data_IF_730909559915
#
_entry.id   IF_730909559915
#
_cell.length_a   1.000
_cell.length_b   1.000
_cell.length_c   1.000
_cell.angle_alpha   90.00
_cell.angle_beta   90.00
_cell.angle_gamma   90.00
#
_symmetry.space_group_name_H-M   'P 1'
#
loop_
_entity.id
_entity.type
_entity.pdbx_description
1 polymer ?
#
# COMPACT_ATOMS: atom_id res chain seq x y z
N UNK A 1 -31.58 -11.79 45.90
CA UNK A 1 -31.82 -12.34 44.30
C UNK A 1 -30.82 -11.73 43.52
N UNK A 2 -30.73 -10.52 43.82
CA UNK A 2 -29.77 -9.48 42.73
C UNK A 2 -28.31 -10.22 42.83
N UNK A 3 -27.88 -10.35 43.66
CA UNK A 3 -26.20 -11.16 43.48
C UNK A 3 -26.45 -12.17 42.37
N UNK A 4 -27.58 -13.52 42.25
CA UNK A 4 -27.70 -13.96 41.41
C UNK A 4 -27.76 -13.65 40.40
N UNK A 5 -28.91 -12.57 39.71
CA UNK A 5 -28.88 -11.86 38.48
C UNK A 5 -27.27 -11.52 38.25
N UNK A 6 -26.48 -10.81 38.73
CA UNK A 6 -24.96 -10.27 38.22
C UNK A 6 -24.02 -11.87 38.12
N UNK A 7 -24.09 -13.12 38.71
CA UNK A 7 -23.66 -14.18 38.93
C UNK A 7 -23.80 -14.50 37.67
N UNK A 8 -25.10 -14.42 37.05
CA UNK A 8 -25.45 -14.96 35.83
C UNK A 8 -25.52 -14.26 34.54
N UNK A 9 -24.93 -12.85 34.71
CA UNK A 9 -24.73 -12.15 33.41
C UNK A 9 -22.80 -12.38 33.89
N UNK A 10 -22.50 -12.20 34.60
CA UNK A 10 -21.06 -12.78 34.84
C UNK A 10 -20.33 -14.14 34.14
N UNK A 11 -21.78 -15.39 34.09
CA UNK A 11 -21.01 -16.13 33.78
C UNK A 11 -21.54 -15.83 32.19
N UNK A 12 -22.77 -15.53 31.73
CA UNK A 12 -22.65 -15.35 30.07
C UNK A 12 -21.64 -14.52 29.72
N UNK A 13 -21.37 -13.60 29.62
CA UNK A 13 -20.03 -12.54 29.59
C UNK A 13 -18.72 -13.35 29.47
N UNK A 14 -18.35 -14.65 30.35
CA UNK A 14 -17.47 -15.27 30.29
C UNK A 14 -17.43 -16.33 29.40
N UNK A 15 -18.86 -16.98 28.93
CA UNK A 15 -18.88 -17.75 28.00
C UNK A 15 -18.91 -16.91 26.78
N UNK A 16 -19.34 -15.95 26.30
CA UNK A 16 -18.88 -14.88 24.66
C UNK A 16 -17.38 -14.50 24.63
N UNK A 17 -16.99 -14.42 25.67
CA UNK A 17 -15.69 -14.10 25.83
C UNK A 17 -14.96 -15.01 25.29
N UNK A 18 -15.21 -16.45 25.93
CA UNK A 18 -14.54 -17.78 25.48
C UNK A 18 -14.99 -18.09 24.26
N UNK A 19 -15.98 -17.97 23.48
CA UNK A 19 -15.99 -18.12 21.89
C UNK A 19 -15.84 -17.34 21.14
N UNK A 20 -15.25 -15.98 21.98
CA UNK A 20 -14.71 -14.70 21.01
C UNK A 20 -13.29 -15.30 20.53
N UNK A 21 -12.56 -15.55 22.09
CA UNK A 21 -11.00 -16.03 21.57
C UNK A 21 -10.84 -17.40 20.62
N UNK A 22 -11.85 -18.28 20.97
CA UNK A 22 -11.90 -19.83 20.04
C UNK A 22 -11.87 -18.77 18.17
N UNK A 23 -13.01 -17.94 18.35
CA UNK A 23 -12.99 -17.36 17.12
C UNK A 23 -11.88 -16.70 16.05
N UNK A 24 -11.04 -16.16 17.57
CA UNK A 24 -9.82 -15.54 17.38
C UNK A 24 -8.15 -15.91 16.65
N UNK A 25 -8.45 -17.27 17.43
CA UNK A 25 -7.69 -18.47 17.87
C UNK A 25 -8.04 -18.91 15.87
N UNK A 26 -9.11 -19.30 15.99
CA UNK A 26 -9.48 -20.03 14.24
C UNK A 26 -9.21 -18.90 13.55
N UNK A 27 -9.40 -17.80 13.03
CA UNK A 27 -8.88 -17.22 12.06
C UNK A 27 -7.31 -16.65 12.51
N UNK A 28 -6.78 -16.71 13.33
CA UNK A 28 -5.26 -16.35 13.27
C UNK A 28 -4.42 -17.58 12.35
N UNK A 29 -5.30 -19.13 12.75
CA UNK A 29 -5.01 -20.30 12.17
C UNK A 29 -5.12 -20.71 10.56
N UNK A 30 -6.26 -19.48 10.21
CA UNK A 30 -6.67 -19.47 8.91
C UNK A 30 -5.34 -18.26 7.97
N UNK A 31 -4.89 -17.25 8.96
CA UNK A 31 -4.33 -16.65 8.38
C UNK A 31 -2.97 -16.98 8.04
N UNK A 32 -2.43 -18.06 8.94
CA UNK A 32 -1.37 -18.80 8.72
C UNK A 32 -1.41 -19.78 7.22
N UNK A 33 -2.60 -20.65 7.46
CA UNK A 33 -2.07 -21.29 6.04
C UNK A 33 -3.03 -20.85 4.74
N UNK A 34 -3.05 -19.34 5.18
CA UNK A 34 -3.58 -18.55 3.72
C UNK A 34 -2.12 -18.04 3.51
N UNK A 35 -1.17 -17.83 4.26
CA UNK A 35 0.28 -17.19 4.35
C UNK A 35 1.16 -18.30 3.79
N UNK A 36 1.20 -19.68 4.25
CA UNK A 36 1.67 -21.18 3.54
C UNK A 36 1.66 -21.44 2.39
N UNK A 37 -0.42 -21.22 1.78
CA UNK A 37 -0.30 -21.40 0.90
C UNK A 37 0.03 -20.23 -0.49
N UNK A 38 0.55 -19.09 -0.16
CA UNK A 38 0.81 -18.09 -0.83
C UNK A 38 2.49 -18.60 -1.34
N UNK A 39 2.81 -18.59 -0.33
CA UNK A 39 4.62 -19.20 -0.11
C UNK A 39 4.56 -20.68 -0.89
N UNK A 40 3.60 -21.22 -1.04
CA UNK A 40 3.68 -22.66 -1.72
C UNK A 40 3.62 -22.39 -3.30
N UNK A 41 2.43 -21.48 -3.72
CA UNK A 41 1.94 -21.34 -4.69
C UNK A 41 3.49 -20.38 -5.88
N UNK A 42 4.05 -19.86 -5.10
CA UNK A 42 5.09 -19.00 -5.47
C UNK A 42 6.27 -20.09 -6.02
N UNK A 43 6.57 -20.96 -5.57
CA UNK A 43 7.24 -22.09 -5.90
C UNK A 43 7.29 -22.54 -6.86
N UNK A 44 6.35 -23.15 -7.57
CA UNK A 44 5.57 -23.93 -8.75
C UNK A 44 6.45 -23.49 -10.08
N UNK A 45 6.25 -21.82 -9.89
CA UNK A 45 6.59 -21.50 -11.19
C UNK A 45 8.43 -21.38 -11.90
N UNK A 46 8.57 -22.02 -11.12
CA UNK A 46 10.71 -22.46 -11.81
C UNK A 46 10.89 -23.68 -12.85
N UNK A 47 10.23 -22.63 -13.90
CA UNK A 47 11.02 -23.80 -15.08
C UNK A 47 12.22 -22.74 -15.88
N UNK A 48 13.22 -23.43 -15.83
CA UNK A 48 14.89 -22.17 -16.50
C UNK A 48 14.33 -22.15 -17.95
N UNK A 49 14.20 -21.14 -18.29
CA UNK A 49 15.07 -21.48 -19.64
C UNK A 49 16.54 -20.73 -19.64
N UNK A 50 17.26 -20.68 -20.64
CA UNK A 50 18.76 -20.86 -20.48
C UNK A 50 19.37 -19.41 -20.95
N UNK A 51 19.73 -18.46 -20.13
CA UNK A 51 21.29 -17.68 -20.12
C UNK A 51 21.03 -16.43 -21.42
N UNK A 52 20.55 -15.45 -20.93
CA UNK A 52 21.36 -14.00 -21.03
C UNK A 52 21.47 -13.29 -19.65
N UNK A 53 22.90 -13.29 -18.76
CA UNK A 53 23.87 -12.97 -18.89
C UNK A 53 23.32 -11.30 -17.66
N UNK A 54 23.76 -11.61 -16.37
CA UNK A 54 23.64 -10.40 -15.53
C UNK A 54 22.38 -9.23 -15.20
N UNK A 55 21.77 -9.31 -14.39
CA UNK A 55 22.54 -8.23 -12.86
C UNK A 55 22.15 -8.93 -11.18
N UNK A 56 23.48 -8.60 -10.34
CA UNK A 56 23.49 -9.48 -9.50
C UNK A 56 21.22 -9.11 -8.55
N UNK A 57 21.44 -9.60 -7.23
CA UNK A 57 20.49 -9.47 -6.63
C UNK A 57 20.59 -8.41 -5.85
N UNK A 58 19.59 -7.47 -5.82
CA UNK A 58 19.32 -6.99 -4.75
C UNK A 58 18.21 -7.25 -4.18
N UNK A 59 17.54 -7.37 -2.51
CA UNK A 59 16.64 -8.55 -2.22
C UNK A 59 15.59 -7.90 -1.57
N UNK A 60 14.73 -8.44 -2.23
CA UNK A 60 13.03 -8.37 -1.46
C UNK A 60 13.04 -7.13 -0.20
N UNK A 61 13.11 -6.31 -0.75
CA UNK A 61 12.09 -4.92 -0.16
C UNK A 61 10.98 -4.99 0.04
N UNK A 62 9.92 -5.15 0.60
CA UNK A 62 8.20 -5.13 1.17
C UNK A 62 8.07 -4.29 -0.38
N UNK A 63 7.76 -4.83 -1.26
CA UNK A 63 7.19 -4.20 -2.60
C UNK A 63 5.69 -4.57 -1.41
N UNK A 64 5.86 -2.71 -1.35
CA UNK A 64 4.00 -1.96 -0.92
C UNK A 64 3.54 -3.13 -2.08
N UNK A 65 2.26 -3.83 -2.07
CA UNK A 65 1.95 -4.50 -3.30
C UNK A 65 1.31 -3.51 -3.89
N UNK A 66 1.59 -3.27 -5.22
CA UNK A 66 0.54 -2.70 -6.12
C UNK A 66 -1.04 -2.42 -6.11
N UNK A 67 -1.07 -3.23 -5.66
CA UNK A 67 -2.96 -3.36 -4.73
C UNK A 67 -3.05 -2.39 -3.48
N UNK A 68 -1.84 -1.97 -2.72
CA UNK A 68 -1.84 -1.37 -1.66
C UNK A 68 -2.18 0.01 -2.85
N UNK A 69 -1.25 0.42 -3.25
CA UNK A 69 -1.23 1.87 -3.89
C UNK A 69 -2.96 1.90 -4.61
N UNK A 70 -3.59 0.96 -5.59
CA UNK A 70 -4.32 0.85 -5.96
C UNK A 70 -5.64 1.06 -4.95
N UNK A 71 -5.93 0.00 -4.19
CA UNK A 71 -6.48 0.49 -2.84
C UNK A 71 -6.66 1.70 -1.80
N UNK A 72 -6.01 2.30 -1.48
CA UNK A 72 -5.61 3.39 -0.92
C UNK A 72 -5.83 4.52 -1.37
N UNK A 73 -5.28 4.56 -2.76
CA UNK A 73 -4.98 6.03 -3.77
C UNK A 73 -6.48 6.26 -4.47
N UNK A 74 -7.93 5.21 -4.85
CA UNK A 74 -9.06 4.91 -5.10
C UNK A 74 -9.43 6.49 -4.86
N UNK A 75 -9.54 6.00 -3.61
CA UNK A 75 -10.50 7.38 -2.74
C UNK A 75 -10.00 8.93 -3.19
N UNK A 76 -9.22 9.26 -3.44
CA UNK A 76 -8.55 10.16 -3.23
C UNK A 76 -8.69 10.88 -4.76
N UNK A 77 -8.63 9.85 -5.67
CA UNK A 77 -8.37 10.36 -7.21
C UNK A 77 -8.80 8.95 -8.34
N UNK A 78 -8.33 9.09 -9.58
CA UNK A 78 -9.03 8.40 -10.24
C UNK A 78 -7.49 7.87 -11.02
N UNK A 79 -7.94 6.61 -11.34
CA UNK A 79 -6.81 5.74 -12.05
C UNK A 79 -7.21 5.94 -13.66
N UNK A 80 -6.56 5.69 -14.40
CA UNK A 80 -6.63 5.99 -16.20
C UNK A 80 -5.63 5.07 -16.92
N UNK A 81 -5.80 4.63 -17.56
CA UNK A 81 -4.61 4.29 -18.36
C UNK A 81 -4.31 5.24 -19.66
N UNK A 82 -3.05 5.07 -19.79
CA UNK A 82 -2.80 5.88 -21.34
C UNK A 82 -1.55 5.24 -21.91
N UNK A 83 -1.75 5.28 -23.24
CA UNK A 83 -0.83 5.02 -23.90
C UNK A 83 0.51 5.14 -23.84
N UNK A 84 1.00 5.82 -23.27
CA UNK A 84 2.36 5.96 -23.10
C UNK A 84 3.36 5.75 -21.81
N UNK A 85 1.99 5.99 -20.93
CA UNK A 85 2.87 5.27 -18.95
C UNK A 85 2.09 3.87 -18.95
N UNK A 86 1.01 2.99 -19.12
CA UNK A 86 0.30 2.18 -18.86
C UNK A 86 -0.75 3.10 -17.94
N UNK A 87 -0.94 2.20 -16.57
CA UNK A 87 -1.83 2.74 -15.97
C UNK A 87 -1.17 3.73 -14.70
N UNK A 88 -1.85 4.76 -14.75
CA UNK A 88 -1.59 6.07 -13.96
C UNK A 88 -2.81 6.56 -13.32
N UNK A 89 -2.46 6.86 -12.21
CA UNK A 89 -3.04 7.53 -11.21
C UNK A 89 -3.31 9.32 -11.35
N UNK A 90 -4.49 9.92 -11.32
CA UNK A 90 -4.82 11.20 -11.22
C UNK A 90 -5.19 11.82 -9.62
N UNK A 91 -4.83 12.40 -8.77
CA UNK A 91 -4.88 13.28 -7.39
C UNK A 91 -6.87 13.79 -8.39
N UNK A 92 -8.08 14.22 -7.64
CA UNK A 92 -9.30 15.29 -8.16
C UNK A 92 -8.10 16.78 -8.13
N UNK A 93 -7.54 16.77 -6.93
CA UNK A 93 -7.17 18.53 -6.81
C UNK A 93 -6.25 18.37 -7.95
N UNK A 94 -5.30 17.50 -9.03
CA UNK A 94 -4.78 17.67 -10.44
C UNK A 94 -5.67 18.20 -11.28
N UNK A 95 -6.99 17.68 -11.53
CA UNK A 95 -7.83 18.43 -12.10
C UNK A 95 -7.65 19.84 -12.22
N UNK A 96 -7.49 20.36 -11.35
CA UNK A 96 -6.99 21.86 -10.93
C UNK A 96 -5.76 21.98 -12.10
N UNK A 97 -6.03 23.41 -13.16
CA UNK A 97 -4.98 23.74 -14.20
C UNK A 97 -3.84 24.56 -12.96
N UNK A 98 -4.06 25.48 -11.73
CA UNK A 98 -3.19 25.58 -10.63
C UNK A 98 -2.09 24.57 -9.91
N UNK A 99 -2.55 23.54 -10.06
CA UNK A 99 -2.22 22.43 -9.07
C UNK A 99 -1.15 21.32 -9.32
N UNK A 100 -0.42 21.37 -8.58
CA UNK A 100 1.23 20.96 -8.81
C UNK A 100 1.78 19.66 -8.02
N UNK A 101 2.76 18.98 -8.33
CA UNK A 101 3.10 17.99 -6.87
C UNK A 101 4.20 18.88 -6.25
N UNK A 102 4.42 18.88 -5.42
CA UNK A 102 5.21 18.90 -4.34
C UNK A 102 5.50 20.49 -3.95
N UNK A 103 3.82 20.65 -3.99
CA UNK A 103 3.32 22.71 -3.26
C UNK A 103 2.59 22.34 -2.32
N UNK A 104 2.01 21.57 -1.50
CA UNK A 104 1.69 21.13 -0.28
C UNK A 104 2.30 19.85 0.61
N UNK A 105 3.16 20.86 1.45
CA UNK A 105 4.27 20.48 2.34
C UNK A 105 5.58 21.10 2.45
N UNK A 106 6.34 20.02 3.22
CA UNK A 106 7.73 20.99 3.13
C UNK A 106 8.79 19.82 3.20
N UNK A 107 10.25 20.51 2.97
CA UNK A 107 11.71 19.55 2.59
C UNK A 107 11.79 19.35 4.47
N UNK A 108 12.37 17.86 4.50
CA UNK A 108 12.51 17.92 5.98
C UNK A 108 14.06 16.83 6.02
N UNK A 109 15.15 16.97 7.04
CA UNK A 109 16.38 16.58 6.64
C UNK A 109 15.97 15.68 7.46
N UNK A 110 16.41 14.61 7.08
CA UNK A 110 16.67 12.94 7.81
C UNK A 110 17.89 12.12 7.29
N UNK A 111 17.86 10.99 8.19
CA UNK A 111 19.60 10.04 7.92
C UNK A 111 19.29 9.34 6.81
N UNK A 112 18.37 9.66 5.55
CA UNK A 112 18.13 9.56 3.93
C UNK A 112 18.44 10.66 3.08
N UNK A 113 18.73 11.53 3.77
CA UNK A 113 18.65 13.41 3.21
C UNK A 113 17.99 13.48 2.83
N UNK A 114 17.79 15.01 2.54
CA UNK A 114 16.61 16.02 2.17
C UNK A 114 14.83 14.94 1.21
N UNK A 115 14.16 15.05 2.43
CA UNK A 115 12.89 14.03 2.53
C UNK A 115 11.62 14.95 2.08
N UNK A 116 10.98 14.94 1.17
CA UNK A 116 9.08 15.34 0.69
C UNK A 116 8.79 14.84 1.83
N UNK A 117 8.07 16.03 2.67
CA UNK A 117 6.97 15.35 3.57
C UNK A 117 5.77 16.47 3.11
N UNK A 118 4.54 15.48 2.72
CA UNK A 118 3.54 16.55 1.99
C UNK A 118 2.53 16.01 3.19
N UNK A 119 1.49 17.46 3.25
CA UNK A 119 0.12 17.31 3.94
C UNK A 119 -0.84 16.91 3.43
N UNK A 120 -0.59 16.03 1.88
CA UNK A 120 -1.43 15.40 1.54
C UNK A 120 -2.18 13.87 1.75
N UNK A 121 -3.09 13.56 1.93
CA UNK A 121 -3.36 12.04 2.45
C UNK A 121 -2.69 10.84 1.41
N UNK A 122 -2.27 11.32 0.15
CA UNK A 122 -1.93 10.28 -0.71
C UNK A 122 0.02 10.49 -1.17
N UNK A 123 0.52 11.83 -0.60
CA UNK A 123 1.57 11.69 -0.12
C UNK A 123 2.83 10.98 -0.10
N UNK A 124 2.45 9.96 1.00
CA UNK A 124 2.75 8.69 1.57
C UNK A 124 3.69 7.82 -0.17
N UNK A 125 2.74 8.11 -0.68
CA UNK A 125 2.92 6.93 -2.11
C UNK A 125 3.24 7.55 -2.96
N UNK A 126 2.66 9.46 -3.06
CA UNK A 126 2.82 9.45 -4.66
C UNK A 126 3.93 10.05 -4.74
N UNK A 127 4.71 10.70 -3.76
CA UNK A 127 6.09 11.12 -3.24
C UNK A 127 7.15 10.30 -3.04
N UNK A 128 6.80 9.01 -3.30
CA UNK A 128 8.07 8.19 -2.70
C UNK A 128 8.22 6.97 -3.59
N UNK A 129 6.93 6.64 -4.05
CA UNK A 129 6.88 5.09 -4.73
C UNK A 129 6.70 5.24 -6.09
N UNK A 130 7.20 6.60 -7.06
CA UNK A 130 7.01 6.73 -8.26
C UNK A 130 7.33 7.71 -8.97
N UNK A 131 6.88 8.63 -10.32
CA UNK A 131 6.79 9.87 -11.01
C UNK A 131 6.11 10.45 -11.06
N UNK A 132 5.74 11.81 -10.84
CA UNK A 132 5.25 12.91 -11.22
C UNK A 132 5.53 13.11 -12.83
N UNK A 133 4.09 12.93 -13.44
CA UNK A 133 4.03 13.42 -15.28
C UNK A 133 3.46 13.92 -15.90
N UNK A 134 3.29 15.26 -16.47
CA UNK A 134 2.12 16.19 -17.10
C UNK A 134 2.02 15.84 -18.51
N UNK A 135 0.59 15.43 -18.75
CA UNK A 135 -0.07 15.12 -19.62
C UNK A 135 -0.61 15.98 -20.55
N UNK A 136 -0.25 16.60 -21.46
CA UNK A 136 -0.95 17.69 -22.44
C UNK A 136 -2.40 18.12 -22.20
N UNK A 137 -3.53 16.56 -21.99
CA UNK A 137 -4.83 16.72 -22.03
C UNK A 137 -5.82 16.54 -20.73
N UNK A 138 -4.86 15.92 -19.94
CA UNK A 138 -4.76 15.29 -18.56
C UNK A 138 -4.73 16.19 -17.33
N UNK A 139 -3.31 16.87 -16.88
CA UNK A 139 -2.56 17.29 -16.47
C UNK A 139 -1.72 16.70 -15.77
N UNK A 140 -1.15 16.75 -14.11
CA UNK A 140 -0.71 16.14 -13.41
C UNK A 140 -1.29 14.45 -13.39
N UNK A 141 0.05 13.60 -13.43
CA UNK A 141 -0.99 12.05 -13.12
C UNK A 141 0.16 11.21 -12.65
N UNK A 142 0.15 10.65 -11.83
CA UNK A 142 1.37 10.04 -10.98
C UNK A 142 1.63 8.35 -11.91
N UNK A 143 2.78 8.17 -12.32
CA UNK A 143 2.98 6.45 -12.80
C UNK A 143 3.87 6.03 -11.36
N UNK A 144 2.80 4.83 -10.97
CA UNK A 144 3.63 3.83 -9.77
C UNK A 144 5.01 3.57 -10.58
N UNK A 145 5.99 3.71 -9.64
CA UNK A 145 6.97 2.65 -9.12
C UNK A 145 7.14 1.71 -8.30
N UNK A 146 7.61 0.89 -7.74
CA UNK A 146 8.25 -0.09 -6.81
C UNK A 146 9.61 0.72 -5.69
N UNK A 147 10.25 1.51 -6.57
CA UNK A 147 11.24 1.76 -5.66
C UNK A 147 11.18 3.49 -5.27
N UNK A 148 11.39 3.10 -3.77
CA UNK A 148 11.05 4.14 -2.79
C UNK A 148 12.53 5.37 -3.01
N UNK A 149 12.20 6.77 -2.74
CA UNK A 149 13.08 7.73 -2.83
C UNK A 149 12.68 8.36 -1.85
N UNK A 150 13.61 9.49 -1.15
CA UNK A 150 13.17 10.51 -0.17
C UNK A 150 12.15 11.82 -1.20
N UNK A 151 12.48 11.67 -2.20
CA UNK A 151 11.91 12.73 -3.24
C UNK A 151 12.13 11.92 -4.67
N UNK A 152 10.96 12.30 -5.56
CA UNK A 152 11.64 12.12 -6.90
C UNK A 152 11.45 13.73 -7.89
N UNK A 153 12.90 14.44 -7.74
CA UNK A 153 12.71 15.59 -7.67
C UNK A 153 14.40 15.81 -9.19
N UNK A 154 14.30 16.36 -10.53
CA UNK A 154 15.31 16.57 -11.13
C UNK A 154 15.30 17.73 -12.08
#
# INVERSE_FOLDING_TARGET
MQQRLDAEHQAQEKEKLAQHEDELNAREKALAEKQDAVAKSSQRESRPLPTERATRTDEHRPTASYDTFYTQLDRYGDWRETSDYGYVWQPRQAQSRTWRPYTDGHWVYTDVGWTWVSEEPFGWATYHYGRWTRLRNIGWVWVPGDEWAPAWVS
#
